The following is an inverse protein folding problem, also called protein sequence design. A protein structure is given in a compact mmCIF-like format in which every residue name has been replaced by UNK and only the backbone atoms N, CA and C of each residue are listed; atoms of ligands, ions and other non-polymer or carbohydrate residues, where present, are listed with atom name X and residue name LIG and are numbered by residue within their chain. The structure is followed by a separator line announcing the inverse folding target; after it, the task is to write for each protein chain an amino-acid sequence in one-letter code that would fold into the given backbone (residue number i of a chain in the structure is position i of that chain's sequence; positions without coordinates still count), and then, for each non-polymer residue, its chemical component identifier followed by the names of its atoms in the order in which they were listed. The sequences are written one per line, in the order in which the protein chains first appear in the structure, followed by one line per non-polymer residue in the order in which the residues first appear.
data_IF_073375667700
#
_entry.id   IF_073375667700
#
_cell.length_a   1.000
_cell.length_b   1.000
_cell.length_c   1.000
_cell.angle_alpha   90.00
_cell.angle_beta   90.00
_cell.angle_gamma   90.00
#
_symmetry.space_group_name_H-M   'P 1'
#
loop_
_entity.id
_entity.type
_entity.pdbx_description
1 polymer ?
#
# COMPACT_ATOMS: atom_id res chain seq x y z
N UNK A 1 54.85 5.42 5.80
CA UNK A 1 53.63 5.36 4.95
C UNK A 1 52.44 4.61 5.46
N UNK A 2 52.52 3.65 6.39
CA UNK A 2 51.27 2.70 6.98
C UNK A 2 50.15 3.68 7.72
N UNK A 3 50.91 4.56 8.94
CA UNK A 3 50.20 6.03 9.32
C UNK A 3 49.76 6.89 8.91
N UNK A 4 50.04 6.87 7.22
CA UNK A 4 49.66 8.24 6.60
C UNK A 4 48.40 7.32 5.91
N UNK A 5 48.48 6.40 5.42
CA UNK A 5 47.14 5.49 4.53
C UNK A 5 46.13 5.01 5.71
N UNK A 6 46.37 4.98 6.73
CA UNK A 6 45.35 4.64 7.74
C UNK A 6 44.74 5.91 8.28
N UNK A 7 44.88 6.98 8.24
CA UNK A 7 44.70 8.79 8.94
C UNK A 7 43.96 9.13 7.25
N UNK A 8 44.67 8.62 6.16
CA UNK A 8 43.52 9.54 4.72
C UNK A 8 42.80 8.30 4.61
N UNK A 9 42.88 7.68 4.90
CA UNK A 9 41.83 6.70 5.32
C UNK A 9 40.46 6.74 5.62
N UNK A 10 40.82 6.97 7.22
CA UNK A 10 39.94 7.80 7.98
C UNK A 10 39.27 8.88 7.78
N UNK A 11 40.09 9.61 7.25
CA UNK A 11 39.98 11.35 7.15
C UNK A 11 38.75 11.06 5.51
N UNK A 12 39.41 10.11 4.95
CA UNK A 12 38.03 9.71 3.61
C UNK A 12 36.50 9.06 4.43
N UNK A 13 36.96 8.47 5.11
CA UNK A 13 35.50 7.19 5.65
C UNK A 13 34.94 9.09 6.55
N UNK A 14 35.22 9.51 6.80
CA UNK A 14 34.58 10.58 7.65
C UNK A 14 33.64 11.73 6.85
N UNK A 15 34.72 12.16 5.55
CA UNK A 15 33.93 12.83 4.33
C UNK A 15 32.74 12.11 3.89
N UNK A 16 32.85 10.88 3.57
CA UNK A 16 32.04 10.22 3.21
C UNK A 16 31.20 10.02 4.08
N UNK A 17 30.91 9.41 5.34
CA UNK A 17 29.44 9.31 6.60
C UNK A 17 28.82 10.98 6.49
N UNK A 18 29.74 12.01 6.35
CA UNK A 18 28.86 13.46 6.32
C UNK A 18 28.22 13.29 5.38
N UNK A 19 28.70 13.43 4.11
CA UNK A 19 27.91 12.97 2.90
C UNK A 19 26.95 12.53 2.70
N UNK A 20 26.89 11.39 3.10
CA UNK A 20 25.53 10.47 2.91
C UNK A 20 24.31 10.65 3.73
N UNK A 21 25.04 10.90 5.01
CA UNK A 21 24.16 11.58 6.28
C UNK A 21 23.40 12.83 5.76
N UNK A 22 24.12 14.03 5.17
CA UNK A 22 23.70 15.13 4.21
C UNK A 22 22.11 14.79 2.91
N UNK A 23 23.24 13.74 2.08
CA UNK A 23 21.72 13.35 1.56
C UNK A 23 20.96 12.58 2.11
N UNK A 24 20.85 11.79 2.69
CA UNK A 24 19.98 11.09 3.75
C UNK A 24 18.90 12.10 4.37
N UNK A 25 19.51 13.33 4.53
CA UNK A 25 18.48 14.36 5.43
C UNK A 25 17.73 15.21 4.24
N UNK A 26 18.68 15.57 2.90
CA UNK A 26 18.18 16.40 2.16
C UNK A 26 16.97 15.09 1.04
N UNK A 27 16.91 13.60 1.36
CA UNK A 27 16.32 12.90 0.30
C UNK A 27 14.92 12.80 1.74
N UNK A 28 14.89 12.61 2.69
CA UNK A 28 14.02 13.20 3.83
C UNK A 28 13.37 13.85 3.73
N UNK A 29 13.82 15.60 3.60
CA UNK A 29 12.84 16.91 3.53
C UNK A 29 12.29 16.55 2.51
N UNK A 30 12.76 16.93 1.20
CA UNK A 30 11.76 17.51 0.01
C UNK A 30 11.33 15.86 -0.75
N UNK A 31 11.54 14.56 -0.78
CA UNK A 31 10.65 13.66 -1.49
C UNK A 31 9.95 13.17 -0.45
N UNK A 32 10.38 13.36 0.88
CA UNK A 32 8.53 13.14 1.90
C UNK A 32 7.54 14.32 1.59
N UNK A 33 8.18 15.86 1.37
CA UNK A 33 7.26 16.60 0.81
C UNK A 33 6.60 16.31 -0.42
N UNK A 34 7.05 15.84 -1.17
CA UNK A 34 6.54 15.63 -2.78
C UNK A 34 5.83 14.71 -2.47
N UNK A 35 5.86 13.46 -1.69
CA UNK A 35 4.83 12.14 -1.88
C UNK A 35 4.12 12.41 -0.76
N UNK A 36 3.69 13.54 0.69
CA UNK A 36 2.98 14.36 1.34
C UNK A 36 2.01 14.80 0.37
N UNK A 37 2.02 15.68 -0.65
CA UNK A 37 1.37 16.38 -1.29
C UNK A 37 0.49 15.35 -2.35
N UNK A 38 1.52 15.16 -3.25
CA UNK A 38 0.92 14.01 -4.10
C UNK A 38 -0.15 12.94 -3.58
N UNK A 39 0.92 12.77 -2.39
CA UNK A 39 -0.16 11.03 -1.80
C UNK A 39 -1.53 11.69 -1.22
N UNK A 40 -1.29 12.75 -0.54
CA UNK A 40 -2.26 13.27 0.12
C UNK A 40 -3.82 13.74 -0.82
N UNK A 41 -3.58 14.26 -1.59
CA UNK A 41 -4.38 14.75 -3.42
C UNK A 41 -4.90 13.42 -3.99
N UNK A 42 -4.32 12.59 -3.76
CA UNK A 42 -4.46 11.23 -4.67
C UNK A 42 -5.23 10.73 -3.90
N UNK A 43 -5.03 10.04 -2.50
CA UNK A 43 -6.13 9.70 -1.83
C UNK A 43 -7.52 10.47 -1.50
N UNK A 44 -7.23 11.60 -1.54
CA UNK A 44 -8.52 12.69 -1.07
C UNK A 44 -9.39 12.17 -2.40
N UNK A 45 -8.88 12.40 -3.70
CA UNK A 45 -9.67 12.60 -5.10
C UNK A 45 -10.11 11.46 -4.87
N UNK A 46 -9.26 9.59 -4.78
CA UNK A 46 -9.59 8.71 -4.73
C UNK A 46 -10.84 8.39 -4.18
N UNK A 47 -11.18 8.67 -2.93
CA UNK A 47 -12.06 8.48 -2.01
C UNK A 47 -13.30 9.52 -2.42
N UNK A 48 -13.65 10.38 -3.09
CA UNK A 48 -14.23 11.27 -3.63
C UNK A 48 -14.71 10.19 -4.72
N UNK A 49 -13.85 9.69 -5.41
CA UNK A 49 -14.39 9.36 -7.28
C UNK A 49 -15.38 7.97 -6.85
N UNK A 50 -14.45 7.04 -6.02
CA UNK A 50 -15.00 5.73 -5.35
C UNK A 50 -16.27 6.41 -4.46
N UNK A 51 -16.47 7.25 -3.82
CA UNK A 51 -17.91 7.49 -3.30
C UNK A 51 -18.88 8.33 -3.84
N UNK A 52 -18.44 7.91 -5.27
CA UNK A 52 -20.32 8.06 -5.78
C UNK A 52 -21.39 6.47 -6.24
N UNK A 53 -22.54 7.25 -5.89
CA UNK A 53 -23.49 6.15 -6.25
C UNK A 53 -23.26 5.01 -7.19
N UNK A 54 -22.89 5.04 -8.36
CA UNK A 54 -22.34 4.84 -8.98
C UNK A 54 -21.16 3.25 -8.77
N UNK A 55 -20.61 3.79 -7.76
CA UNK A 55 -19.81 2.73 -7.53
C UNK A 55 -19.87 1.85 -5.73
N UNK A 56 -20.87 2.53 -5.17
CA UNK A 56 -21.08 2.13 -3.60
C UNK A 56 -21.50 0.64 -3.97
N UNK A 57 -22.56 0.18 -5.25
CA UNK A 57 -22.74 -1.08 -5.05
C UNK A 57 -21.82 -2.25 -5.09
N UNK A 58 -20.58 -1.94 -5.34
CA UNK A 58 -19.47 -3.10 -6.17
C UNK A 58 -18.50 -2.92 -4.60
N UNK A 59 -18.38 -4.41 -4.72
CA UNK A 59 -17.74 -4.78 -2.87
C UNK A 59 -15.83 -4.03 -3.67
N UNK A 60 -15.48 -4.50 -4.80
CA UNK A 60 -14.45 -4.10 -5.01
C UNK A 60 -13.92 -2.35 -4.82
N UNK A 61 -14.93 -1.67 -5.68
CA UNK A 61 -14.82 -0.81 -5.31
C UNK A 61 -14.90 -0.08 -4.08
N UNK A 62 -15.43 -0.48 -3.03
CA UNK A 62 -15.58 -0.06 -1.94
C UNK A 62 -14.05 -0.27 -0.93
N UNK A 63 -13.66 -1.97 -1.63
CA UNK A 63 -12.78 -2.35 -0.50
C UNK A 63 -11.04 -0.94 -1.18
N UNK A 64 -11.38 -0.41 -2.35
CA UNK A 64 -10.65 0.43 -2.71
C UNK A 64 -10.37 1.66 -1.66
N UNK A 65 -11.98 2.31 -1.99
CA UNK A 65 -12.17 3.72 -1.18
C UNK A 65 -11.60 2.83 -0.27
N UNK A 66 -11.79 2.24 1.02
CA UNK A 66 -11.23 1.96 2.05
C UNK A 66 -9.82 2.37 2.34
N UNK A 67 -9.02 1.63 1.35
CA UNK A 67 -7.65 0.84 1.28
C UNK A 67 -7.37 2.68 0.86
N UNK A 68 -7.90 3.68 -0.02
CA UNK A 68 -7.49 5.37 0.06
C UNK A 68 -7.50 6.02 1.26
N UNK A 69 -8.74 5.42 1.86
CA UNK A 69 -8.73 6.20 3.46
C UNK A 69 -7.19 5.52 4.97
N UNK A 70 -7.17 4.33 4.29
CA UNK A 70 -6.37 4.09 5.17
C UNK A 70 -4.64 4.71 4.84
N UNK A 71 -4.73 4.33 3.64
CA UNK A 71 -3.42 4.83 2.82
C UNK A 71 -3.17 6.33 3.44
N UNK A 72 -4.07 6.97 3.52
CA UNK A 72 -4.13 8.47 3.84
C UNK A 72 -3.59 9.00 5.26
N UNK A 73 -4.62 8.03 5.88
CA UNK A 73 -4.05 7.88 7.49
C UNK A 73 -2.53 7.48 7.76
N UNK A 74 -1.81 6.71 7.06
CA UNK A 74 -0.81 6.50 7.23
C UNK A 74 0.59 7.26 6.61
N UNK A 75 0.02 7.87 5.63
CA UNK A 75 0.98 8.96 4.94
C UNK A 75 0.75 10.21 5.87
N UNK A 76 -0.69 10.54 6.32
CA UNK A 76 -0.86 11.94 8.05
C UNK A 76 0.33 11.14 8.65
N UNK A 77 0.07 10.38 9.40
CA UNK A 77 0.48 9.75 10.73
C UNK A 77 2.16 9.57 10.23
N UNK A 78 2.34 8.66 9.60
CA UNK A 78 3.93 8.65 9.16
C UNK A 78 4.72 9.41 8.33
N UNK A 79 4.70 10.07 7.83
CA UNK A 79 4.94 10.76 6.51
C UNK A 79 4.93 12.52 7.61
N UNK A 80 4.03 12.86 7.82
CA UNK A 80 4.57 13.95 8.64
C UNK A 80 5.11 14.20 9.56
N UNK A 81 5.34 13.35 10.48
CA UNK A 81 6.34 12.72 11.58
C UNK A 81 7.89 12.69 11.00
N UNK A 82 7.53 12.51 9.79
CA UNK A 82 9.52 12.32 9.16
C UNK A 82 9.80 13.68 8.64
N UNK A 83 8.45 14.42 7.97
CA UNK A 83 9.06 15.84 7.29
C UNK A 83 9.23 16.68 8.61
N UNK A 84 8.48 16.70 10.07
CA UNK A 84 8.71 17.26 11.16
C UNK A 84 10.45 16.96 11.47
N UNK A 85 10.86 15.37 11.44
CA UNK A 85 12.35 15.36 11.89
C UNK A 85 13.15 15.72 10.78
N UNK A 86 12.89 16.02 9.83
CA UNK A 86 13.86 16.76 8.59
C UNK A 86 13.96 17.91 9.25
N UNK A 87 13.32 18.55 9.64
CA UNK A 87 13.12 20.39 9.86
C UNK A 87 13.57 20.25 11.69
N UNK A 88 13.69 18.96 12.62
CA UNK A 88 14.42 18.81 14.04
C UNK A 88 13.24 19.11 14.46
N UNK A 89 12.17 19.30 14.31
CA UNK A 89 10.94 19.54 15.17
C UNK A 89 9.80 18.18 15.17
N UNK A 90 10.75 17.39 15.61
CA UNK A 90 9.87 15.78 15.48
C UNK A 90 9.31 15.35 17.16
N UNK A 91 8.27 15.87 17.40
CA UNK A 91 7.72 15.59 18.64
C UNK A 91 7.38 13.78 18.95
N UNK A 92 7.90 12.98 17.56
CA UNK A 92 8.05 11.76 18.01
C UNK A 92 9.16 11.31 18.51
N UNK A 93 10.22 12.36 18.87
CA UNK A 93 11.68 12.39 19.33
C UNK A 93 11.14 12.52 20.84
N UNK A 94 10.53 13.72 21.13
CA UNK A 94 9.96 14.11 22.36
C UNK A 94 9.40 13.34 23.49
N UNK A 95 8.34 13.00 22.62
CA UNK A 95 7.07 12.34 23.32
C UNK A 95 6.81 11.36 23.31
N UNK A 96 6.68 10.45 24.44
CA UNK A 96 6.28 8.78 24.72
C UNK A 96 4.94 8.83 23.65
N UNK A 97 3.86 8.87 24.10
CA UNK A 97 2.71 9.12 23.82
C UNK A 97 2.54 9.22 22.07
N UNK A 98 3.27 10.39 21.59
CA UNK A 98 3.30 10.28 20.11
C UNK A 98 4.12 9.49 19.38
N UNK A 99 5.23 8.94 20.38
CA UNK A 99 6.08 8.11 19.37
C UNK A 99 5.05 6.29 19.34
N UNK A 100 4.52 5.69 20.46
CA UNK A 100 4.32 5.08 20.25
C UNK A 100 2.84 5.06 19.48
N UNK A 101 1.43 5.88 19.46
CA UNK A 101 1.23 6.39 18.75
C UNK A 101 1.30 6.06 17.15
N UNK A 102 2.26 6.76 16.77
CA UNK A 102 2.41 7.02 15.76
C UNK A 102 3.05 5.77 15.42
N UNK A 103 4.27 5.33 15.83
CA UNK A 103 4.42 3.47 16.01
C UNK A 103 3.13 2.79 15.54
N UNK A 104 2.04 2.68 16.28
CA UNK A 104 0.78 1.72 16.61
C UNK A 104 -0.03 1.94 14.93
N UNK A 105 0.15 3.12 14.43
CA UNK A 105 -0.98 3.67 13.54
C UNK A 105 -0.59 3.23 12.39
N UNK A 106 1.00 3.66 11.93
CA UNK A 106 1.26 3.14 10.89
C UNK A 106 1.57 1.74 10.53
N UNK A 107 2.02 0.82 11.59
CA UNK A 107 2.38 -0.57 11.68
C UNK A 107 1.16 -1.35 11.21
N UNK A 108 -0.20 -0.55 11.96
CA UNK A 108 -1.28 -1.16 11.42
C UNK A 108 -1.78 -0.26 10.05
N UNK A 109 -2.03 0.67 9.38
CA UNK A 109 -2.51 1.28 8.35
C UNK A 109 -1.92 0.65 7.02
N UNK A 110 -0.74 0.63 7.12
CA UNK A 110 -0.12 -0.04 5.57
C UNK A 110 -0.66 -1.27 5.45
N UNK A 111 -0.28 -2.44 6.12
CA UNK A 111 -0.51 -3.72 5.73
C UNK A 111 -2.35 -3.84 5.62
N UNK A 112 -2.93 -3.20 6.36
CA UNK A 112 -4.74 -3.09 6.10
C UNK A 112 -4.61 -2.39 4.52
N UNK A 113 -4.09 -1.49 3.98
CA UNK A 113 -4.21 -0.90 3.03
C UNK A 113 -4.12 -2.30 2.14
N UNK A 114 -3.05 -3.05 2.17
CA UNK A 114 -2.40 -3.93 1.15
C UNK A 114 -3.34 -5.12 1.55
N UNK A 115 -4.33 -5.39 2.80
CA UNK A 115 -4.97 -6.19 2.58
C UNK A 115 -6.17 -5.98 1.69
N UNK A 116 -7.06 -4.83 2.04
CA UNK A 116 -8.19 -4.46 1.23
C UNK A 116 -7.66 -4.30 -0.31
N UNK A 117 -6.34 -4.38 -1.00
CA UNK A 117 -6.44 -4.69 -2.35
C UNK A 117 -6.06 -5.92 -2.42
N UNK A 118 -5.57 -6.69 -1.58
CA UNK A 118 -5.42 -8.59 -1.69
C UNK A 118 -7.15 -9.04 -1.51
N UNK A 119 -8.12 -8.65 -0.89
CA UNK A 119 -9.69 -8.41 -0.61
C UNK A 119 -10.33 -8.12 -1.96
N UNK A 120 -9.94 -7.48 -2.98
CA UNK A 120 -10.26 -6.92 -3.99
C UNK A 120 -10.17 -7.71 -4.94
N UNK A 121 -9.11 -7.93 -5.06
CA UNK A 121 -8.77 -9.17 -6.03
C UNK A 121 -9.47 -10.73 -6.02
N UNK A 122 -9.80 -10.91 -4.58
CA UNK A 122 -10.39 -12.11 -4.18
C UNK A 122 -11.66 -12.16 -4.69
N UNK A 123 -12.70 -11.05 -4.25
CA UNK A 123 -13.87 -10.69 -5.09
C UNK A 123 -13.84 -10.70 -6.62
N UNK A 124 -12.68 -9.98 -7.11
CA UNK A 124 -12.72 -10.00 -8.44
C UNK A 124 -12.76 -11.76 -9.10
N UNK A 125 -11.92 -12.31 -8.71
CA UNK A 125 -11.90 -13.61 -8.50
C UNK A 125 -13.04 -14.74 -8.59
N UNK A 126 -13.43 -14.11 -7.13
CA UNK A 126 -14.92 -14.98 -7.02
C UNK A 126 -16.01 -14.81 -8.20
N UNK A 127 -16.07 -13.37 -8.80
CA UNK A 127 -16.31 -12.82 -9.79
C UNK A 127 -16.73 -13.70 -11.09
N UNK A 128 -14.88 -13.75 -11.25
CA UNK A 128 -14.98 -14.29 -12.59
C UNK A 128 -15.02 -15.89 -12.32
N UNK A 129 -15.18 -16.61 -11.55
CA UNK A 129 -15.44 -18.17 -11.19
C UNK A 129 -16.63 -18.66 -12.05
N UNK A 130 -16.59 -19.73 -12.57
CA UNK A 130 -17.66 -20.40 -13.60
C UNK A 130 -18.90 -21.12 -12.22
N UNK A 131 -18.52 -21.41 -11.25
CA UNK A 131 -19.19 -21.82 -10.33
C UNK A 131 -20.51 -20.87 -9.98
N UNK A 132 -21.34 -21.03 -9.82
CA UNK A 132 -22.16 -19.72 -9.22
C UNK A 132 -22.10 -19.88 -7.36
N UNK A 133 -21.81 -20.94 -6.75
CA UNK A 133 -21.47 -20.82 -5.41
C UNK A 133 -20.41 -19.89 -5.18
N UNK A 134 -19.36 -20.02 -5.57
CA UNK A 134 -18.11 -18.61 -5.38
C UNK A 134 -18.73 -17.36 -6.07
N UNK A 135 -19.73 -16.94 -7.11
CA UNK A 135 -19.74 -15.92 -6.99
C UNK A 135 -20.56 -14.82 -6.74
N UNK A 136 -21.55 -15.64 -5.75
CA UNK A 136 -22.85 -15.20 -4.51
C UNK A 136 -21.70 -15.03 -3.74
N UNK A 137 -20.68 -15.56 -3.22
CA UNK A 137 -19.51 -14.62 -2.08
C UNK A 137 -19.13 -13.50 -2.37
N UNK A 138 -19.16 -12.88 -3.78
CA UNK A 138 -18.94 -11.50 -4.09
C UNK A 138 -20.11 -10.65 -3.57
N UNK A 139 -19.87 -10.05 -2.61
CA UNK A 139 -20.59 -9.67 -1.86
C UNK A 139 -20.35 -8.52 -0.90
N UNK A 140 -20.87 -7.62 -0.87
CA UNK A 140 -20.51 -6.14 0.17
C UNK A 140 -20.71 -6.14 1.74
N UNK A 141 -21.85 -7.39 1.84
CA UNK A 141 -21.40 -8.31 3.36
C UNK A 141 -19.94 -8.85 3.40
N UNK A 142 -19.86 -9.52 2.54
CA UNK A 142 -18.53 -10.38 2.76
C UNK A 142 -17.04 -9.18 2.88
N UNK A 143 -17.06 -8.35 1.84
CA UNK A 143 -16.11 -7.42 2.00
C UNK A 143 -15.99 -6.60 2.98
N UNK A 144 -16.84 -5.87 3.44
CA UNK A 144 -17.47 -5.30 4.77
C UNK A 144 -16.62 -6.45 6.27
N UNK A 145 -17.26 -7.40 6.04
CA UNK A 145 -16.74 -8.30 7.08
C UNK A 145 -15.11 -8.59 6.97
N UNK A 146 -14.56 -8.65 6.07
CA UNK A 146 -13.27 -9.24 5.94
C UNK A 146 -12.26 -7.86 6.12
N UNK A 147 -12.92 -6.69 5.64
CA UNK A 147 -12.14 -5.40 5.68
C UNK A 147 -12.06 -5.29 7.99
N UNK A 148 -13.39 -5.70 8.49
CA UNK A 148 -13.38 -5.11 9.85
C UNK A 148 -12.14 -6.52 10.30
N UNK A 149 -12.71 -7.94 9.81
CA UNK A 149 -11.42 -8.78 10.71
C UNK A 149 -9.63 -8.27 10.53
N UNK A 150 -9.60 -7.79 9.00
CA UNK A 150 -8.03 -7.58 8.90
C UNK A 150 -7.80 -6.54 9.78
N UNK A 151 -8.65 -5.62 10.37
CA UNK A 151 -8.28 -4.53 11.01
C UNK A 151 -8.40 -5.32 12.63
N UNK A 152 -8.74 -5.80 13.00
CA UNK A 152 -8.66 -6.14 14.31
C UNK A 152 -7.43 -7.25 14.46
N UNK A 153 -6.98 -7.75 13.39
CA UNK A 153 -5.96 -8.80 13.35
C UNK A 153 -4.83 -7.90 13.32
N UNK A 154 -4.70 -7.55 12.75
CA UNK A 154 -3.59 -6.04 12.21
C UNK A 154 -3.04 -5.09 13.22
N UNK A 155 -4.13 -4.90 14.47
CA UNK A 155 -4.75 -4.28 15.57
C UNK A 155 -4.10 -5.14 16.60
N UNK A 156 -4.03 -6.84 16.50
CA UNK A 156 -3.88 -7.72 17.59
C UNK A 156 -2.42 -7.51 17.60
N UNK A 157 -1.88 -7.93 16.41
CA UNK A 157 -0.35 -8.40 15.86
C UNK A 157 0.39 -7.26 16.35
N UNK A 158 -0.12 -5.50 16.22
CA UNK A 158 0.75 -4.83 16.57
C UNK A 158 0.31 -4.22 17.76
N UNK A 159 -0.12 -4.43 17.95
CA UNK A 159 -0.51 -4.44 19.95
C UNK A 159 1.15 -4.06 20.52
N UNK A 160 1.75 -4.73 20.50
CA UNK A 160 3.08 -4.65 20.99
C UNK A 160 3.79 -3.69 20.75
N UNK A 161 3.59 -3.41 19.94
CA UNK A 161 4.09 -2.16 19.35
C UNK A 161 3.82 -0.42 20.26
N UNK A 162 3.11 -0.94 21.01
CA UNK A 162 2.57 0.65 22.06
C UNK A 162 3.70 0.03 23.40
N UNK A 163 4.23 -1.21 23.91
CA UNK A 163 5.06 -1.49 24.81
C UNK A 163 6.56 -0.78 24.53
N UNK A 164 6.74 -1.47 22.95
CA UNK A 164 7.56 -2.03 22.64
C UNK A 164 8.74 -0.65 21.84
N UNK A 165 7.94 0.71 21.58
CA UNK A 165 8.53 1.83 20.80
C UNK A 165 8.88 2.76 22.11
N UNK A 166 9.90 3.29 22.07
CA UNK A 166 10.64 4.39 22.95
C UNK A 166 10.86 5.34 22.08
N UNK A 167 10.89 6.84 22.47
CA UNK A 167 11.49 7.97 22.06
C UNK A 167 13.50 8.25 22.38
N UNK A 168 14.00 8.83 21.26
CA UNK A 168 15.09 9.42 22.11
C UNK A 168 16.31 7.78 21.99
N UNK A 169 16.43 6.80 20.84
CA UNK A 169 16.77 6.14 21.13
C UNK A 169 18.82 6.28 20.45
N UNK A 170 19.24 5.63 21.06
CA UNK A 170 21.10 6.02 20.78
C UNK A 170 21.18 4.85 19.65
N UNK A 171 22.05 4.76 18.64
CA UNK A 171 22.34 3.71 17.39
C UNK A 171 21.02 3.08 17.21
N UNK A 172 19.37 3.68 17.12
CA UNK A 172 18.58 3.74 16.84
C UNK A 172 18.42 4.01 14.60
N UNK A 173 17.64 3.57 13.89
CA UNK A 173 17.67 3.74 12.42
C UNK A 173 16.43 5.37 12.34
N UNK A 174 15.68 5.52 13.73
CA UNK A 174 14.88 6.47 13.89
C UNK A 174 14.87 6.74 15.09
N UNK A 175 14.29 8.21 15.60
CA UNK A 175 14.74 8.62 16.91
C UNK A 175 13.62 7.89 17.95
N UNK A 176 12.52 7.59 17.03
CA UNK A 176 10.87 6.46 17.69
C UNK A 176 11.32 5.26 17.26
N UNK A 177 11.85 4.31 18.24
CA UNK A 177 12.19 2.92 17.69
C UNK A 177 11.72 1.63 18.80
N UNK A 178 12.15 0.07 18.48
CA UNK A 178 12.19 -0.65 19.25
C UNK A 178 12.99 -0.70 20.14
N UNK A 179 12.98 -0.54 21.71
CA UNK A 179 13.50 -0.33 23.00
C UNK A 179 14.74 -1.58 22.71
N UNK A 180 14.25 -3.13 22.91
CA UNK A 180 15.07 -4.17 22.55
C UNK A 180 15.43 -4.87 21.25
N UNK A 181 16.29 -5.38 21.12
CA UNK A 181 16.32 -6.16 19.95
C UNK A 181 15.27 -6.77 19.87
N UNK A 182 15.17 -8.28 20.99
CA UNK A 182 13.23 -8.63 20.62
C UNK A 182 11.88 -7.78 19.94
N UNK A 183 11.77 -6.43 20.64
CA UNK A 183 11.32 -5.60 20.39
C UNK A 183 11.20 -5.35 18.65
N UNK A 184 12.21 -5.17 18.00
CA UNK A 184 12.86 -4.78 16.67
C UNK A 184 12.56 -5.98 15.93
N UNK A 185 12.66 -7.44 15.95
CA UNK A 185 12.83 -8.29 15.62
C UNK A 185 10.96 -8.58 15.43
N UNK A 186 10.21 -8.65 16.90
CA UNK A 186 9.19 -9.06 16.11
C UNK A 186 8.38 -7.87 15.70
N UNK A 187 8.28 -6.93 15.75
CA UNK A 187 7.98 -6.02 14.70
C UNK A 187 8.17 -5.53 12.99
N UNK A 188 9.31 -6.38 12.95
CA UNK A 188 10.01 -6.53 11.51
C UNK A 188 9.40 -8.04 11.15
N UNK A 189 9.53 -8.80 12.16
CA UNK A 189 8.60 -10.21 11.48
C UNK A 189 7.07 -9.66 11.25
N UNK A 190 6.57 -9.14 12.24
CA UNK A 190 5.17 -9.02 12.40
C UNK A 190 4.88 -8.22 10.93
N UNK A 191 5.52 -7.17 10.58
CA UNK A 191 5.41 -6.39 9.40
C UNK A 191 5.44 -7.46 7.93
N UNK A 192 6.68 -7.98 8.14
CA UNK A 192 7.15 -9.31 6.73
C UNK A 192 5.97 -10.23 6.32
N UNK A 193 5.25 -10.66 7.68
CA UNK A 193 4.19 -11.44 7.71
C UNK A 193 3.08 -10.82 7.07
N UNK A 194 2.63 -9.66 7.72
CA UNK A 194 1.06 -8.80 7.23
C UNK A 194 1.09 -7.82 5.88
N UNK A 195 2.61 -7.79 5.04
CA UNK A 195 3.09 -6.72 4.33
C UNK A 195 3.10 -7.24 3.19
N UNK A 196 4.07 -8.75 3.36
CA UNK A 196 4.71 -9.62 1.70
C UNK A 196 3.85 -10.80 1.47
N UNK A 197 3.47 -11.40 2.89
CA UNK A 197 2.09 -12.23 2.44
C UNK A 197 1.21 -12.28 1.47
N UNK A 198 0.87 -11.20 1.86
CA UNK A 198 -0.38 -10.59 0.24
C UNK A 198 -0.14 -10.94 -0.69
N UNK A 199 1.20 -10.31 -1.46
CA UNK A 199 2.08 -10.19 -2.20
C UNK A 199 1.70 -11.09 -3.26
N UNK A 200 2.74 -12.54 -3.29
CA UNK A 200 2.45 -13.50 -3.86
C UNK A 200 0.73 -14.00 -4.00
N UNK A 201 -0.27 -13.76 -3.10
CA UNK A 201 -1.61 -14.12 -3.06
C UNK A 201 -2.45 -13.07 -4.13
N UNK A 202 -2.27 -12.24 -4.12
CA UNK A 202 -2.48 -10.98 -5.20
C UNK A 202 -2.16 -11.70 -6.48
N UNK A 203 -0.83 -12.16 -6.37
CA UNK A 203 0.18 -12.74 -7.94
C UNK A 203 -0.98 -13.55 -8.00
N UNK A 204 -0.67 -15.02 -7.03
CA UNK A 204 -2.19 -15.69 -7.95
C UNK A 204 -3.75 -15.57 -7.99
N UNK A 205 -4.37 -14.65 -7.47
CA UNK A 205 -5.82 -14.85 -7.54
C UNK A 205 -5.82 -13.76 -8.74
N UNK A 206 -4.71 -13.10 -9.20
CA UNK A 206 -4.70 -12.02 -10.32
C UNK A 206 -4.31 -12.67 -11.53
N UNK A 207 -3.94 -14.00 -11.55
CA UNK A 207 -3.65 -14.64 -12.48
C UNK A 207 -4.92 -15.73 -12.86
N UNK A 208 -5.68 -16.41 -11.90
CA UNK A 208 -6.80 -16.75 -11.46
C UNK A 208 -7.97 -15.77 -12.33
N UNK A 209 -7.87 -15.11 -11.80
CA UNK A 209 -9.10 -14.29 -12.24
C UNK A 209 -8.90 -13.74 -14.03
N UNK A 210 -7.97 -13.97 -14.46
CA UNK A 210 -7.69 -13.54 -15.62
C UNK A 210 -7.42 -14.97 -16.91
N UNK A 211 -7.03 -16.27 -15.82
CA UNK A 211 -7.37 -17.59 -16.78
C UNK A 211 -8.91 -17.35 -16.78
N UNK A 212 -9.88 -17.33 -15.79
CA UNK A 212 -11.55 -17.52 -15.93
C UNK A 212 -11.73 -16.50 -16.92
N UNK A 213 -11.50 -15.44 -16.92
CA UNK A 213 -11.82 -14.43 -17.75
C UNK A 213 -11.73 -14.72 -19.26
N UNK A 214 -10.11 -15.42 -19.68
CA UNK A 214 -9.63 -15.84 -21.04
C UNK A 214 -10.67 -17.33 -21.23
N UNK A 215 -10.99 -18.11 -20.29
CA UNK A 215 -11.73 -19.33 -20.62
C UNK A 215 -13.59 -19.11 -20.80
N UNK A 216 -13.98 -18.14 -19.78
CA UNK A 216 -15.39 -17.62 -20.20
C UNK A 216 -15.61 -16.99 -21.72
N UNK A 217 -14.39 -15.96 -22.11
CA UNK A 217 -14.36 -15.97 -23.34
C UNK A 217 -14.56 -16.69 -24.60
N UNK A 218 -13.53 -17.61 -24.19
CA UNK A 218 -13.78 -18.65 -25.36
C UNK A 218 -15.06 -19.55 -24.98
N UNK A 219 -15.78 -19.88 -24.27
CA UNK A 219 -16.75 -20.42 -24.61
C UNK A 219 -18.18 -20.32 -24.65
N UNK A 220 -17.73 -18.45 -24.57
CA UNK A 220 -19.11 -18.17 -25.27
C UNK A 220 -19.00 -17.49 -27.07
N UNK A 221 -18.02 -17.46 -27.34
CA UNK A 221 -17.02 -17.40 -28.91
C UNK A 221 -17.20 -18.84 -29.94
N UNK A 222 -17.27 -20.01 -28.81
CA UNK A 222 -18.14 -21.43 -29.46
C UNK A 222 -19.03 -21.70 -29.67
N UNK A 223 -20.22 -21.07 -28.44
CA UNK A 223 -21.35 -21.16 -28.69
C UNK A 223 -22.44 -20.21 -29.76
N UNK A 224 -21.48 -19.13 -30.05
CA UNK A 224 -22.23 -18.39 -30.97
C UNK A 224 -21.64 -18.90 -32.17
N UNK A 225 -20.74 -19.94 -32.61
CA UNK A 225 -20.82 -20.60 -33.90
C UNK A 225 -21.52 -21.77 -34.14
N UNK A 226 -22.16 -22.32 -33.17
CA UNK A 226 -23.00 -23.80 -33.02
C UNK A 226 -24.72 -23.55 -32.95
N UNK A 227 -24.97 -22.42 -33.28
CA UNK A 227 -26.80 -21.81 -32.64
C UNK A 227 -26.83 -21.25 -34.18
N UNK A 228 -27.34 -21.87 -35.19
CA UNK A 228 -28.05 -21.90 -36.33
C UNK A 228 -28.84 -23.05 -35.92
N UNK A 229 -30.57 -23.24 -35.81
CA UNK A 229 -31.41 -23.97 -35.83
C UNK A 229 -31.28 -24.59 -34.12
N UNK A 230 -32.31 -23.92 -33.30
CA UNK A 230 -33.61 -23.76 -32.90
C UNK A 230 -33.55 -22.83 -31.87
N UNK A 231 -35.32 -22.00 -31.99
CA UNK A 231 -35.79 -21.70 -31.44
C UNK A 231 -36.08 -22.35 -29.86
N UNK A 232 -35.88 -22.01 -28.73
CA UNK A 232 -36.12 -22.50 -27.83
C UNK A 232 -35.41 -21.34 -26.50
N UNK A 233 -36.78 -20.44 -26.04
CA UNK A 233 -37.10 -19.45 -24.77
C UNK A 233 -37.44 -20.14 -23.53
N UNK A 234 -36.01 -20.66 -23.27
CA UNK A 234 -35.38 -20.54 -21.50
C UNK A 234 -35.29 -20.26 -20.82
N UNK A 235 -35.64 -19.54 -19.90
CA UNK A 235 -34.75 -18.92 -18.97
C UNK A 235 -33.98 -19.11 -18.31
N UNK A 236 -32.55 -19.22 -19.33
CA UNK A 236 -31.39 -18.92 -19.01
C UNK A 236 -31.08 -18.01 -17.92
N UNK A 237 -31.23 -18.11 -16.59
CA UNK A 237 -30.21 -17.04 -15.56
C UNK A 237 -29.46 -16.32 -16.15
N UNK A 238 -29.10 -15.23 -16.27
CA UNK A 238 -28.25 -14.13 -16.57
C UNK A 238 -26.84 -14.77 -16.55
N UNK A 239 -26.14 -15.11 -17.03
CA UNK A 239 -24.58 -15.55 -16.20
C UNK A 239 -24.23 -14.17 -16.12
N UNK A 240 -23.95 -13.37 -14.70
CA UNK A 240 -23.79 -12.27 -14.46
C UNK A 240 -22.02 -11.99 -14.93
N UNK A 241 -22.35 -11.03 -16.61
CA UNK A 241 -20.94 -11.44 -17.37
C UNK A 241 -20.55 -10.09 -16.30
N UNK A 242 -19.24 -10.32 -16.34
CA UNK A 242 -18.39 -9.50 -15.73
C UNK A 242 -18.65 -7.64 -16.51
N UNK A 243 -18.92 -6.66 -15.89
CA UNK A 243 -19.45 -5.60 -16.70
C UNK A 243 -18.38 -4.74 -17.50
N UNK A 244 -18.05 -3.96 -18.28
CA UNK A 244 -17.11 -3.19 -18.64
C UNK A 244 -16.34 -2.14 -17.71
N UNK A 245 -17.48 -1.96 -16.30
CA UNK A 245 -16.64 -1.30 -15.62
C UNK A 245 -16.12 -2.30 -14.65
N UNK A 246 -16.33 -3.70 -14.35
CA UNK A 246 -15.66 -4.34 -13.64
C UNK A 246 -14.32 -4.63 -14.15
N UNK A 247 -14.06 -4.87 -15.53
CA UNK A 247 -13.14 -5.01 -16.33
C UNK A 247 -12.11 -3.88 -16.18
N UNK A 248 -12.58 -2.77 -16.16
CA UNK A 248 -11.72 -1.13 -15.92
C UNK A 248 -10.85 -1.40 -14.27
N UNK A 249 -11.98 -1.80 -13.10
CA UNK A 249 -11.32 -2.06 -12.25
C UNK A 249 -10.66 -3.12 -11.81
N UNK A 250 -10.47 -4.56 -12.85
CA UNK A 250 -9.44 -4.84 -12.84
C UNK A 250 -8.31 -4.99 -13.45
N UNK A 251 -8.28 -4.17 -14.27
CA UNK A 251 -6.74 -3.53 -14.86
C UNK A 251 -6.18 -2.90 -13.98
N UNK A 252 -7.02 -1.70 -13.54
CA UNK A 252 -6.67 -0.68 -12.46
C UNK A 252 -5.67 -1.72 -11.26
N UNK A 253 -6.43 -2.41 -10.42
CA UNK A 253 -5.99 -3.57 -9.96
C UNK A 253 -4.86 -4.15 -10.18
N UNK A 254 -4.30 -4.45 -11.42
CA UNK A 254 -3.60 -5.65 -12.03
C UNK A 254 -2.00 -4.70 -11.82
N UNK A 255 -2.80 -3.13 -12.72
CA UNK A 255 -1.64 -2.22 -12.68
C UNK A 255 -0.94 -1.73 -11.18
N UNK A 256 -1.55 -1.79 -10.23
CA UNK A 256 -1.90 -1.49 -8.84
C UNK A 256 -0.94 -2.18 -7.94
N UNK A 257 -1.30 -3.95 -8.35
CA UNK A 257 -0.39 -5.25 -7.94
C UNK A 257 0.85 -5.06 -7.74
N UNK A 258 1.03 -4.21 -9.74
CA UNK A 258 2.86 -4.46 -10.17
C UNK A 258 3.23 -3.20 -9.03
N UNK A 259 2.89 -2.60 -9.27
CA UNK A 259 3.88 -0.88 -8.77
C UNK A 259 3.69 -1.43 -7.42
N UNK A 260 3.04 -1.60 -6.63
CA UNK A 260 2.67 -2.05 -5.00
C UNK A 260 4.31 -3.01 -5.03
N UNK A 261 4.18 -4.21 -5.50
CA UNK A 261 5.27 -5.01 -5.38
C UNK A 261 6.21 -4.28 -6.12
N UNK A 262 6.79 -3.31 -6.47
CA UNK A 262 7.71 -2.95 -7.13
C UNK A 262 8.52 -1.87 -6.19
N UNK A 263 7.65 -1.27 -5.37
CA UNK A 263 7.79 -0.38 -4.72
C UNK A 263 8.19 -0.74 -2.99
N UNK A 264 7.57 -1.92 -2.87
CA UNK A 264 7.47 -2.06 -1.43
C UNK A 264 8.53 -3.34 -1.11
N UNK A 265 9.33 -4.08 -2.41
CA UNK A 265 10.23 -5.02 -2.39
C UNK A 265 11.28 -4.32 -1.51
N UNK A 266 12.06 -3.29 -1.58
CA UNK A 266 13.11 -2.50 -0.96
C UNK A 266 13.02 -2.38 0.30
N UNK A 267 11.77 -1.98 1.13
CA UNK A 267 11.32 -2.09 2.13
C UNK A 267 11.45 -3.47 2.78
N UNK A 268 10.85 -4.74 2.24
CA UNK A 268 11.36 -5.72 2.59
C UNK A 268 12.50 -6.02 2.67
N UNK A 269 13.10 -6.61 1.67
CA UNK A 269 14.80 -6.26 1.60
C UNK A 269 15.46 -6.36 3.10
N UNK A 270 15.58 -4.52 3.23
CA UNK A 270 15.80 -4.02 4.24
C UNK A 270 15.81 -4.63 5.26
N UNK A 271 14.11 -4.61 5.51
CA UNK A 271 14.00 -5.32 6.67
C UNK A 271 14.21 -7.13 6.98
N UNK A 272 14.49 -7.87 6.03
CA UNK A 272 14.88 -8.87 6.23
C UNK A 272 16.76 -8.67 6.44
N UNK A 273 17.36 -8.07 5.67
CA UNK A 273 18.48 -7.75 6.37
C UNK A 273 18.96 -7.27 7.38
N UNK A 274 17.81 -6.33 8.28
CA UNK A 274 18.18 -5.83 9.64
C UNK A 274 18.03 -6.94 10.45
N UNK A 275 16.95 -7.99 10.14
CA UNK A 275 16.71 -8.76 11.04
C UNK A 275 17.82 -10.05 11.27
N UNK A 276 18.83 -10.22 10.06
CA UNK A 276 19.78 -10.83 9.91
C UNK A 276 20.53 -10.52 10.87
N UNK A 277 20.80 -9.05 10.57
CA UNK A 277 22.48 -8.40 10.83
C UNK A 277 22.83 -8.32 12.15
N UNK A 278 21.21 -8.03 13.14
CA UNK A 278 20.81 -7.52 14.21
C UNK A 278 21.72 -7.79 15.02
N UNK A 279 22.69 -8.52 15.75
CA UNK A 279 23.47 -8.79 17.01
C UNK A 279 25.22 -8.49 15.96
N UNK A 280 24.84 -7.93 15.32
CA UNK A 280 26.96 -7.51 14.39
C UNK A 280 26.63 -5.84 14.88
N UNK A 281 27.80 -5.70 15.27
CA UNK A 281 27.73 -4.18 15.71
C UNK A 281 28.54 -2.92 14.09
N UNK A 282 27.79 -2.85 13.42
CA UNK A 282 27.76 -1.87 12.06
C UNK A 282 28.95 -0.92 13.03
N UNK A 283 29.78 -0.90 11.44
CA UNK A 283 30.80 0.57 11.74
C UNK A 283 30.27 1.75 11.20
N UNK A 284 30.82 3.03 11.59
CA UNK A 284 29.88 3.97 11.56
C UNK A 284 29.72 3.95 10.19
N UNK A 285 30.27 3.77 9.13
CA UNK A 285 30.01 3.73 7.75
C UNK A 285 29.05 2.80 7.14
N UNK A 286 28.75 1.90 7.80
CA UNK A 286 27.88 0.63 7.38
C UNK A 286 26.45 1.69 8.23
N UNK A 287 26.58 2.06 9.47
CA UNK A 287 25.61 2.40 9.50
C UNK A 287 24.83 3.57 9.11
N UNK A 288 25.89 4.59 8.46
CA UNK A 288 25.25 5.72 7.82
C UNK A 288 24.48 5.20 6.41
N UNK A 289 25.24 4.11 5.77
CA UNK A 289 24.59 3.33 4.43
C UNK A 289 23.16 2.85 4.87
N UNK A 290 23.33 1.94 5.80
CA UNK A 290 21.98 1.43 6.25
C UNK A 290 21.22 2.58 6.49
N UNK A 291 20.98 3.33 7.60
CA UNK A 291 20.22 4.58 7.07
C UNK A 291 20.21 4.97 6.16
N UNK A 292 20.81 5.13 4.87
CA UNK A 292 20.52 5.58 3.72
C UNK A 292 19.11 4.62 2.78
N UNK A 293 19.23 3.68 3.06
CA UNK A 293 19.16 2.64 2.29
C UNK A 293 17.60 2.37 2.68
N UNK A 294 17.49 2.49 4.37
CA UNK A 294 16.46 2.39 4.83
C UNK A 294 15.22 3.74 4.86
N UNK A 295 15.87 4.53 4.52
CA UNK A 295 15.01 6.00 4.82
C UNK A 295 14.49 5.73 3.25
N UNK A 296 15.14 5.52 1.97
CA UNK A 296 15.08 5.63 0.52
C UNK A 296 13.37 4.13 0.70
N UNK A 297 13.98 2.99 0.84
CA UNK A 297 13.26 2.00 0.66
C UNK A 297 11.76 2.41 1.68
N UNK A 298 11.92 2.93 2.69
CA UNK A 298 10.65 3.42 3.59
C UNK A 298 9.78 4.81 2.59
N UNK A 299 10.54 5.55 2.49
CA UNK A 299 9.84 6.50 1.49
C UNK A 299 9.16 6.08 -0.09
N UNK A 300 10.35 4.76 -0.54
CA UNK A 300 9.18 4.02 -1.95
C UNK A 300 8.11 3.46 -1.42
N UNK A 301 8.06 3.03 -0.27
CA UNK A 301 6.85 2.71 0.27
C UNK A 301 5.89 3.24 0.58
N UNK A 302 6.36 4.55 1.16
CA UNK A 302 5.12 5.51 1.39
C UNK A 302 4.44 6.09 -0.15
N UNK A 303 5.32 6.34 -1.15
CA UNK A 303 5.15 6.91 -2.62
C UNK A 303 4.09 5.43 -3.22
N UNK A 304 3.84 4.46 -2.66
CA UNK A 304 3.01 3.03 -3.14
C UNK A 304 2.24 3.47 -2.78
N UNK A 305 1.57 4.11 -1.69
CA UNK A 305 0.59 4.00 -1.29
C UNK A 305 -0.48 5.56 -1.56
N UNK A 306 0.69 6.68 -1.80
CA UNK A 306 0.22 7.72 -2.40
C UNK A 306 -0.04 7.34 -3.87
N UNK A 307 0.49 6.74 -4.63
CA UNK A 307 0.17 6.49 -5.96
C UNK A 307 -1.15 5.65 -6.57
N UNK A 308 -2.35 5.33 -5.82
CA UNK A 308 -3.20 4.18 -5.91
C UNK A 308 -4.17 5.62 -7.18
N UNK A 309 -4.57 6.34 -6.93
CA UNK A 309 -5.42 7.21 -7.69
C UNK A 309 -4.32 7.85 -8.91
N UNK A 310 -3.65 7.86 -9.32
CA UNK A 310 -2.95 8.25 -10.47
C UNK A 310 -3.00 7.15 -11.16
N UNK A 311 -2.53 5.80 -10.88
CA UNK A 311 -2.48 4.75 -11.52
C UNK A 311 -4.40 4.24 -12.08
N UNK A 312 -4.96 4.74 -11.13
CA UNK A 312 -6.30 4.90 -11.23
C UNK A 312 -6.92 5.45 -12.45
N UNK A 313 -6.80 7.11 -12.46
CA UNK A 313 -6.98 7.40 -13.18
C UNK A 313 -6.33 7.53 -14.91
N UNK A 314 -4.71 6.56 -14.67
CA UNK A 314 -4.18 6.27 -15.60
C UNK A 314 -5.09 5.06 -16.74
N UNK A 315 -5.15 4.30 -16.03
CA UNK A 315 -5.28 2.64 -16.22
C UNK A 315 -6.82 2.06 -16.01
N UNK A 316 -7.56 3.10 -15.27
CA UNK A 316 -9.33 3.18 -15.20
C UNK A 316 -9.79 3.81 -16.75
N UNK A 317 -8.91 4.33 -17.26
CA UNK A 317 -9.72 4.02 -18.86
C UNK A 317 -10.41 5.41 -18.65
N UNK A 318 -11.37 5.47 -19.28
CA UNK A 318 -12.69 6.44 -19.99
C UNK A 318 -13.78 6.58 -18.75
N UNK A 319 -13.76 5.69 -17.87
CA UNK A 319 -14.83 5.44 -16.67
C UNK A 319 -14.49 6.22 -15.11
N UNK A 320 -13.18 6.07 -15.00
CA UNK A 320 -12.95 7.02 -14.10
C UNK A 320 -12.82 8.51 -14.37
N UNK A 321 -11.99 8.55 -15.10
CA UNK A 321 -11.45 10.19 -15.99
C UNK A 321 -13.10 10.06 -16.11
N UNK A 322 -14.06 9.79 -16.90
CA UNK A 322 -15.63 10.47 -16.75
C UNK A 322 -16.38 10.71 -15.10
N UNK A 323 -16.17 9.71 -14.12
CA UNK A 323 -16.81 9.70 -12.68
C UNK A 323 -16.08 11.23 -12.12
N UNK A 324 -14.66 11.56 -12.31
CA UNK A 324 -14.07 12.53 -11.79
C UNK A 324 -14.57 13.98 -12.98
N UNK A 325 -14.83 13.89 -13.82
CA UNK A 325 -14.91 14.96 -14.84
C UNK A 325 -16.69 15.44 -14.18
N UNK A 326 -17.50 14.13 -14.18
CA UNK A 326 -18.67 14.78 -13.26
C UNK A 326 -19.08 15.21 -12.05
N UNK A 327 -18.07 14.46 -10.92
CA UNK A 327 -17.94 15.15 -9.94
C UNK A 327 -17.46 16.70 -9.93
N UNK A 328 -16.52 17.12 -10.74
CA UNK A 328 -16.20 18.27 -10.93
C UNK A 328 -17.40 19.52 -11.45
N UNK A 329 -17.96 18.75 -12.61
CA UNK A 329 -18.99 19.65 -13.57
C UNK A 329 -20.36 19.57 -12.28
N UNK A 330 -20.43 18.27 -11.14
CA UNK A 330 -21.80 18.65 -10.36
C UNK A 330 -21.20 19.85 -9.43
N UNK A 331 -19.94 19.63 -8.49
CA UNK A 331 -19.35 20.87 -7.64
C UNK A 331 -19.58 22.16 -8.29
N UNK A 332 -19.42 22.60 -8.91
CA UNK A 332 -19.61 23.48 -10.15
C UNK A 332 -20.98 24.23 -10.20
N UNK A 333 -22.35 22.92 -10.58
CA UNK A 333 -23.50 23.73 -10.70
C UNK A 333 -24.02 23.55 -9.00
N UNK A 334 -23.37 22.85 -7.88
CA UNK A 334 -24.05 23.44 -6.82
C UNK A 334 -23.31 24.65 -6.28
N UNK A 335 -22.38 25.26 -6.60
CA UNK A 335 -21.77 26.61 -6.15
C UNK A 335 -22.62 27.42 -7.22
N UNK A 336 -23.29 27.29 -8.20
CA UNK A 336 -24.00 28.52 -8.75
C UNK A 336 -25.29 28.21 -8.25
N UNK A 337 -25.93 27.40 -7.86
CA UNK A 337 -27.09 27.92 -7.18
C UNK A 337 -27.05 28.04 -5.58
N UNK A 338 -26.03 28.36 -5.64
CA UNK A 338 -26.07 29.48 -3.47
C UNK A 338 -25.89 30.07 -3.90
#
# INVERSE_FOLDING_TARGET
MEQLNSTMSSLSNANLITTINYATLQIIRYFSIFIFLFGSIGNILNVLVLSQSSFRSNPCAILFLFSSVVNFIAILSGLLSRILSGWGADLTATTRFFCKLRGFVVNIARPVAIWYILFAIIDRWLLSSPSLQRRQMSSLKNAKRAMIISLIVASLVFSHVIYCHEPNLINAPQKCYGITIACRFVTDISFMLLAILPLPLMLMFGLMTVCNIRQSRGRVANRDTSMVTHTVTTNANPRRRMSKQDQNLLIMLLVQIFILVLLSLPLAFQKLYSAIVVDRTPSALQAAVDNLVYNLAQLLHFLANGMPFYIYTLAGGKVFRKALFKFFINLRHHNLHR
#
